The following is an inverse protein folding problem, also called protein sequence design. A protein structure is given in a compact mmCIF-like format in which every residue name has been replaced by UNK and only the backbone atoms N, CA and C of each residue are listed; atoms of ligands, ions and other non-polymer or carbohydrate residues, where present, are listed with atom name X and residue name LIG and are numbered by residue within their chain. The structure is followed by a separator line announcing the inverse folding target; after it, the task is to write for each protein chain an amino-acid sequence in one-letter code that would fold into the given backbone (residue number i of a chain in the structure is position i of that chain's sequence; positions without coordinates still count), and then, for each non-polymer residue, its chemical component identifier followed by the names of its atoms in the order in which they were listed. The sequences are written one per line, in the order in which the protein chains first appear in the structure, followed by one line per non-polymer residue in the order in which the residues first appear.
data_IF_283931504388
#
_entry.id   IF_283931504388
#
_cell.length_a   1.000
_cell.length_b   1.000
_cell.length_c   1.000
_cell.angle_alpha   90.00
_cell.angle_beta   90.00
_cell.angle_gamma   90.00
#
_symmetry.space_group_name_H-M   'P 1'
#
loop_
_entity.id
_entity.type
_entity.pdbx_description
1 polymer ?
#
# COMPACT_ATOMS: atom_id res chain seq x y z
N UNK A 1 -21.47 -28.26 18.09
CA UNK A 1 -21.44 -27.52 17.39
C UNK A 1 -19.98 -27.09 17.28
N UNK A 2 -19.03 -27.11 16.31
CA UNK A 2 -17.39 -26.97 16.36
C UNK A 2 -17.21 -25.48 16.46
N UNK A 3 -16.75 -24.58 16.93
CA UNK A 3 -16.40 -23.03 16.99
C UNK A 3 -15.73 -22.87 16.00
N UNK A 4 -16.07 -21.95 15.18
CA UNK A 4 -15.76 -21.66 13.86
C UNK A 4 -14.22 -20.65 13.96
N UNK A 5 -13.01 -21.28 13.76
CA UNK A 5 -11.71 -20.68 14.50
C UNK A 5 -11.71 -19.54 13.44
N UNK A 6 -11.37 -18.48 14.15
CA UNK A 6 -11.01 -17.15 13.64
C UNK A 6 -10.14 -16.96 12.62
N UNK A 7 -10.43 -16.54 11.65
CA UNK A 7 -9.25 -16.16 10.43
C UNK A 7 -7.87 -15.90 11.02
N UNK A 8 -6.82 -16.78 10.45
CA UNK A 8 -5.68 -16.51 10.78
C UNK A 8 -4.97 -15.00 10.08
N UNK A 9 -4.30 -14.35 11.08
CA UNK A 9 -3.88 -13.16 10.11
C UNK A 9 -3.03 -13.62 9.13
N UNK A 10 -3.18 -13.27 7.75
CA UNK A 10 -2.32 -13.07 6.54
C UNK A 10 -1.11 -12.31 6.82
N UNK A 11 0.15 -12.77 6.74
CA UNK A 11 1.61 -12.42 6.93
C UNK A 11 2.12 -12.67 5.12
N UNK A 12 2.57 -11.60 4.75
CA UNK A 12 3.10 -12.10 3.38
C UNK A 12 5.00 -11.49 3.49
N UNK A 13 5.87 -12.23 3.66
CA UNK A 13 7.39 -11.98 4.22
C UNK A 13 7.70 -11.38 3.54
N UNK A 14 8.59 -10.39 4.01
CA UNK A 14 9.74 -9.81 3.49
C UNK A 14 10.46 -10.51 2.11
N UNK A 15 10.82 -10.65 0.97
CA UNK A 15 11.48 -10.91 -0.11
C UNK A 15 13.06 -10.36 0.46
N UNK A 16 14.28 -11.28 0.24
CA UNK A 16 15.42 -10.36 0.78
C UNK A 16 15.96 -10.69 -0.28
N UNK A 17 15.73 -12.21 -1.38
CA UNK A 17 16.39 -12.82 -2.36
C UNK A 17 15.05 -12.76 -3.43
N UNK A 18 15.38 -12.69 -4.23
CA UNK A 18 14.36 -13.02 -5.60
C UNK A 18 14.53 -14.10 -5.81
N UNK A 19 13.60 -15.22 -6.27
CA UNK A 19 13.10 -16.71 -6.01
C UNK A 19 12.71 -15.97 -7.71
N UNK A 20 14.00 -15.93 -9.04
CA UNK A 20 13.01 -16.15 -10.44
C UNK A 20 12.79 -17.21 -10.81
N UNK A 21 11.38 -17.72 -11.04
CA UNK A 21 10.66 -18.72 -11.87
C UNK A 21 11.47 -19.30 -13.13
N UNK A 22 12.39 -19.68 -13.20
CA UNK A 22 13.14 -19.95 -14.55
C UNK A 22 12.45 -21.21 -15.31
N UNK A 23 11.02 -21.15 -16.05
CA UNK A 23 10.60 -22.58 -17.12
C UNK A 23 11.82 -23.63 -16.79
N UNK A 24 11.37 -25.29 -16.60
CA UNK A 24 12.27 -26.08 -17.29
C UNK A 24 12.93 -26.37 -18.62
N UNK A 25 14.20 -26.36 -18.77
CA UNK A 25 14.53 -26.24 -20.14
C UNK A 25 14.20 -27.57 -21.11
N UNK A 26 12.73 -27.13 -21.72
CA UNK A 26 12.88 -27.41 -22.96
C UNK A 26 13.38 -27.10 -23.79
N UNK A 27 14.01 -27.83 -24.58
CA UNK A 27 15.28 -27.11 -25.93
C UNK A 27 16.52 -26.24 -25.92
N UNK A 28 17.42 -27.19 -26.36
CA UNK A 28 19.31 -26.80 -26.43
C UNK A 28 19.45 -25.61 -27.25
N UNK A 29 19.59 -24.69 -26.39
CA UNK A 29 20.44 -23.72 -27.81
C UNK A 29 21.70 -23.52 -27.47
N UNK A 30 22.33 -24.02 -28.07
CA UNK A 30 24.25 -24.08 -28.34
C UNK A 30 24.87 -22.83 -28.23
N UNK A 31 24.92 -22.31 -27.61
CA UNK A 31 25.99 -21.06 -27.55
C UNK A 31 27.08 -21.74 -28.46
N UNK A 32 27.67 -21.29 -29.06
CA UNK A 32 28.63 -21.30 -30.24
C UNK A 32 30.08 -20.22 -29.52
N UNK A 33 31.23 -20.49 -29.03
CA UNK A 33 32.24 -20.35 -28.59
C UNK A 33 32.96 -19.38 -29.53
N UNK A 34 33.40 -18.38 -29.26
CA UNK A 34 34.00 -17.34 -30.61
C UNK A 34 35.22 -18.61 -29.85
N UNK A 35 35.98 -18.73 -31.41
CA UNK A 35 37.49 -19.09 -31.19
C UNK A 35 38.64 -18.07 -30.24
N UNK A 36 39.34 -18.06 -29.98
CA UNK A 36 40.59 -17.53 -29.98
C UNK A 36 42.07 -18.51 -30.39
N UNK A 37 42.84 -17.74 -31.17
CA UNK A 37 44.03 -18.20 -31.96
C UNK A 37 44.79 -18.47 -30.90
N UNK A 38 46.01 -19.56 -30.92
CA UNK A 38 46.66 -20.17 -30.56
C UNK A 38 47.72 -19.63 -30.30
N UNK A 39 48.99 -18.73 -29.56
CA UNK A 39 50.32 -18.81 -29.72
C UNK A 39 50.46 -18.75 -28.42
N UNK A 40 51.26 -19.48 -27.74
CA UNK A 40 51.69 -20.32 -26.46
C UNK A 40 52.67 -20.81 -26.59
N UNK A 41 53.47 -19.73 -25.41
CA UNK A 41 54.75 -20.39 -24.74
C UNK A 41 53.88 -21.13 -23.91
N UNK A 42 53.88 -22.52 -23.44
CA UNK A 42 53.15 -23.07 -22.88
C UNK A 42 53.25 -22.76 -20.91
N UNK A 43 54.42 -22.01 -20.41
CA UNK A 43 53.99 -21.19 -18.91
C UNK A 43 52.99 -19.77 -19.37
N UNK A 44 52.74 -18.98 -20.31
CA UNK A 44 51.72 -18.03 -20.52
C UNK A 44 50.50 -18.79 -20.37
N UNK A 45 50.24 -19.49 -21.10
CA UNK A 45 48.72 -20.19 -21.09
C UNK A 45 48.73 -21.07 -19.51
N UNK A 46 49.39 -21.34 -18.91
CA UNK A 46 49.35 -21.43 -17.89
C UNK A 46 49.24 -20.21 -16.86
N UNK A 47 49.49 -19.07 -16.87
CA UNK A 47 49.30 -18.46 -16.19
C UNK A 47 47.82 -17.59 -16.39
N UNK A 48 47.65 -17.85 -17.68
CA UNK A 48 46.07 -16.71 -18.08
C UNK A 48 45.64 -17.87 -17.49
N UNK A 49 45.57 -19.37 -17.25
CA UNK A 49 44.09 -20.01 -16.61
C UNK A 49 44.31 -19.77 -15.51
N UNK A 50 45.14 -19.81 -14.40
CA UNK A 50 45.39 -19.87 -13.31
C UNK A 50 44.63 -18.44 -13.02
N UNK A 51 45.13 -16.92 -13.08
CA UNK A 51 44.38 -15.69 -13.49
C UNK A 51 42.83 -15.74 -13.63
N UNK A 52 42.02 -17.17 -14.83
CA UNK A 52 41.37 -16.94 -14.81
C UNK A 52 40.33 -17.68 -14.02
N UNK A 53 40.96 -18.46 -13.23
CA UNK A 53 40.36 -19.07 -12.47
C UNK A 53 40.41 -18.58 -10.93
N UNK A 54 41.51 -17.60 -10.74
CA UNK A 54 41.77 -17.08 -9.21
C UNK A 54 40.05 -15.76 -9.41
N UNK A 55 39.93 -15.15 -10.46
CA UNK A 55 38.89 -14.42 -11.35
C UNK A 55 37.43 -14.92 -11.20
N UNK A 56 37.81 -16.29 -11.38
CA UNK A 56 36.10 -16.70 -10.97
C UNK A 56 35.93 -17.10 -10.00
N UNK A 57 37.22 -17.82 -8.80
CA UNK A 57 37.07 -18.21 -7.43
C UNK A 57 36.83 -16.45 -6.88
N UNK A 58 37.13 -15.49 -6.81
CA UNK A 58 36.76 -14.39 -6.27
C UNK A 58 35.17 -13.58 -6.30
N UNK A 59 35.53 -13.55 -8.11
CA UNK A 59 33.68 -14.15 -8.05
C UNK A 59 32.27 -15.02 -7.72
N UNK A 60 32.82 -15.99 -7.50
CA UNK A 60 31.71 -17.33 -6.90
C UNK A 60 32.04 -17.19 -5.41
N UNK A 61 33.05 -16.70 -4.81
CA UNK A 61 32.67 -15.95 -3.24
C UNK A 61 32.46 -14.71 -3.16
N UNK A 62 32.16 -13.62 -4.20
CA UNK A 62 31.15 -12.58 -3.67
C UNK A 62 29.83 -12.82 -4.08
N UNK A 63 29.15 -14.17 -5.20
CA UNK A 63 28.05 -14.22 -5.13
C UNK A 63 27.57 -15.09 -4.12
N UNK A 64 28.59 -15.81 -3.44
CA UNK A 64 28.47 -16.61 -2.39
C UNK A 64 27.94 -16.10 -0.68
N UNK A 65 29.02 -15.11 -0.74
CA UNK A 65 28.69 -14.16 0.78
C UNK A 65 27.35 -14.18 1.51
N UNK A 66 27.23 -14.51 2.34
CA UNK A 66 26.42 -14.32 3.11
C UNK A 66 26.89 -12.92 4.06
N UNK A 67 25.43 -12.22 4.17
CA UNK A 67 25.32 -11.02 4.72
C UNK A 67 26.09 -10.32 6.10
N UNK A 68 26.97 -11.26 6.71
CA UNK A 68 27.56 -11.60 7.83
C UNK A 68 29.13 -11.28 7.80
N UNK A 69 29.51 -10.94 6.51
CA UNK A 69 30.92 -10.47 6.43
C UNK A 69 30.51 -8.71 6.34
N UNK A 70 30.49 -8.24 7.49
CA UNK A 70 30.88 -6.32 7.26
C UNK A 70 32.01 -5.66 6.26
N UNK A 71 33.29 -6.40 5.23
CA UNK A 71 34.23 -6.11 4.31
C UNK A 71 34.05 -6.43 3.36
N UNK A 72 32.49 -7.39 2.87
CA UNK A 72 32.14 -7.79 1.90
C UNK A 72 30.88 -7.50 1.45
N UNK A 73 30.41 -6.51 1.58
CA UNK A 73 29.43 -5.66 1.05
C UNK A 73 28.42 -5.63 -0.31
N UNK A 74 27.50 -6.87 -0.54
CA UNK A 74 27.30 -6.84 -1.74
C UNK A 74 27.05 -5.14 -2.34
N UNK A 75 27.47 -4.24 -3.26
CA UNK A 75 26.41 -3.13 -3.26
C UNK A 75 25.25 -3.59 -3.55
N UNK A 76 24.37 -2.77 -2.99
CA UNK A 76 22.88 -2.66 -3.09
C UNK A 76 22.63 -3.21 -4.27
N UNK A 77 23.42 -2.35 -5.51
CA UNK A 77 22.65 -2.22 -6.81
C UNK A 77 22.72 -4.24 -7.77
N UNK A 78 23.63 -4.96 -6.83
CA UNK A 78 23.47 -5.98 -6.88
C UNK A 78 22.60 -7.22 -6.37
N UNK A 79 21.70 -6.69 -5.52
CA UNK A 79 20.66 -7.62 -4.95
C UNK A 79 19.74 -7.46 -5.43
N UNK A 80 19.60 -8.61 -6.17
CA UNK A 80 17.88 -9.07 -6.81
C UNK A 80 18.08 -8.45 -7.94
N UNK A 81 19.57 -8.34 -9.19
CA UNK A 81 20.02 -8.66 -10.49
C UNK A 81 18.92 -9.61 -10.96
N UNK A 82 18.33 -9.42 -12.31
CA UNK A 82 17.69 -10.43 -13.05
C UNK A 82 18.85 -11.31 -13.81
N UNK A 83 17.83 -12.34 -14.25
CA UNK A 83 19.38 -13.37 -14.59
C UNK A 83 19.72 -12.85 -16.00
N UNK A 84 20.96 -13.11 -16.36
CA UNK A 84 21.43 -12.21 -17.56
C UNK A 84 20.64 -12.95 -18.59
N UNK A 85 20.66 -12.20 -19.82
CA UNK A 85 20.09 -12.56 -21.08
C UNK A 85 17.81 -11.97 -21.09
N UNK A 86 17.66 -11.37 -20.15
CA UNK A 86 16.46 -11.22 -20.26
C UNK A 86 16.22 -9.34 -20.58
N UNK A 87 17.05 -8.64 -20.12
CA UNK A 87 17.00 -7.16 -20.42
C UNK A 87 18.18 -6.72 -21.26
N UNK A 88 19.08 -7.33 -21.95
CA UNK A 88 20.62 -7.25 -22.34
C UNK A 88 19.89 -6.93 -23.95
N UNK A 89 19.51 -6.11 -24.10
CA UNK A 89 19.03 -5.40 -25.43
C UNK A 89 17.99 -4.58 -25.88
N UNK A 90 17.27 -4.37 -27.25
CA UNK A 90 16.34 -3.91 -27.75
C UNK A 90 14.81 -4.64 -27.19
N UNK A 91 15.11 -6.04 -26.75
CA UNK A 91 13.95 -6.26 -26.99
C UNK A 91 13.92 -7.16 -25.22
N UNK A 92 12.89 -6.68 -24.30
CA UNK A 92 12.68 -7.56 -23.33
C UNK A 92 11.63 -8.92 -22.81
N UNK A 93 12.62 -9.94 -23.02
CA UNK A 93 11.90 -11.47 -22.14
C UNK A 93 11.26 -11.11 -21.70
N UNK A 94 9.75 -12.07 -21.68
CA UNK A 94 8.77 -11.87 -20.17
C UNK A 94 8.77 -12.79 -19.84
N UNK A 95 9.24 -14.37 -20.31
CA UNK A 95 9.38 -15.62 -19.52
C UNK A 95 9.19 -15.45 -17.91
N UNK A 96 9.96 -14.97 -17.56
CA UNK A 96 10.60 -14.62 -16.08
C UNK A 96 9.57 -14.04 -15.03
N UNK A 97 8.40 -13.08 -16.17
CA UNK A 97 7.24 -12.38 -15.29
C UNK A 97 5.86 -13.50 -14.77
N UNK A 98 5.70 -13.34 -13.54
CA UNK A 98 4.78 -14.38 -12.88
C UNK A 98 3.30 -14.19 -13.91
N UNK A 99 2.62 -15.54 -13.47
CA UNK A 99 1.33 -15.42 -13.95
C UNK A 99 0.65 -14.63 -13.67
N UNK A 100 -0.44 -14.56 -14.42
CA UNK A 100 -1.59 -13.65 -14.21
C UNK A 100 -2.28 -14.02 -13.29
N UNK A 101 -2.71 -13.12 -12.19
CA UNK A 101 -3.72 -13.53 -10.91
C UNK A 101 -4.89 -14.06 -11.64
N UNK A 102 -5.47 -15.35 -10.57
CA UNK A 102 -6.74 -15.64 -10.75
C UNK A 102 -7.46 -15.51 -9.61
N UNK A 103 -8.36 -15.46 -9.85
CA UNK A 103 -9.68 -15.64 -9.16
C UNK A 103 -9.53 -16.19 -7.54
N UNK A 104 -8.75 -17.28 -7.67
CA UNK A 104 -8.59 -18.66 -6.69
C UNK A 104 -7.65 -17.36 -5.85
N UNK A 105 -6.23 -16.64 -6.18
CA UNK A 105 -5.32 -16.24 -5.44
C UNK A 105 -6.14 -14.73 -4.73
N UNK A 106 -7.19 -14.31 -5.08
CA UNK A 106 -7.89 -13.27 -4.15
C UNK A 106 -9.40 -14.32 -3.12
N UNK A 107 -9.54 -15.14 -3.66
CA UNK A 107 -10.44 -15.68 -2.48
C UNK A 107 -8.94 -16.27 -1.25
N UNK A 108 -7.80 -16.88 -1.57
CA UNK A 108 -6.80 -16.83 -0.70
C UNK A 108 -6.12 -15.41 0.06
N UNK A 109 -6.30 -14.32 -0.75
CA UNK A 109 -5.26 -13.11 -0.08
C UNK A 109 -6.62 -12.09 -0.78
N UNK A 110 -7.35 -11.54 0.46
CA UNK A 110 -8.74 -10.70 -0.15
C UNK A 110 -7.54 -9.23 -0.02
N UNK A 111 -8.61 -8.22 -1.57
CA UNK A 111 -7.39 -7.65 -1.46
C UNK A 111 -7.42 -5.99 0.47
N UNK A 112 -8.73 -6.69 1.02
CA UNK A 112 -8.86 -5.44 1.81
C UNK A 112 -7.12 -5.80 3.27
N UNK A 113 -7.13 -7.45 2.98
CA UNK A 113 -6.15 -8.02 4.02
C UNK A 113 -4.83 -8.06 3.52
N UNK A 114 -4.50 -7.93 2.26
CA UNK A 114 -3.29 -7.86 1.78
C UNK A 114 -2.18 -6.48 2.03
N UNK A 115 -3.02 -5.35 2.37
CA UNK A 115 -1.95 -4.71 2.55
C UNK A 115 -1.18 -4.37 3.51
N UNK A 116 -2.17 -4.84 4.71
CA UNK A 116 -2.01 -5.28 6.37
C UNK A 116 -1.16 -6.59 6.61
N UNK A 117 -1.36 -7.70 5.31
CA UNK A 117 -0.17 -9.00 5.48
C UNK A 117 1.38 -8.58 5.41
N UNK A 118 1.41 -7.48 4.12
CA UNK A 118 2.80 -6.73 3.54
C UNK A 118 3.22 -6.22 4.88
N UNK A 119 2.89 -5.31 5.55
CA UNK A 119 3.02 -4.49 6.58
C UNK A 119 3.27 -5.16 7.73
N UNK A 120 2.78 -6.18 7.99
CA UNK A 120 3.01 -7.44 8.98
C UNK A 120 4.55 -8.25 8.25
N UNK A 121 4.57 -8.77 7.54
CA UNK A 121 5.62 -9.27 7.07
C UNK A 121 6.56 -8.54 7.43
N UNK A 122 6.83 -7.30 6.86
CA UNK A 122 7.84 -5.98 7.34
C UNK A 122 7.84 -5.97 8.44
N UNK A 123 7.29 -6.21 9.65
CA UNK A 123 7.58 -6.43 10.98
C UNK A 123 6.71 -5.53 11.25
N UNK A 124 5.33 -4.98 10.84
CA UNK A 124 5.14 -4.12 11.49
C UNK A 124 3.66 -4.69 11.93
N UNK A 125 3.03 -3.75 13.19
CA UNK A 125 2.66 -4.36 13.89
C UNK A 125 1.23 -3.15 14.35
N UNK A 126 -0.24 -3.99 15.00
CA UNK A 126 -0.95 -3.02 14.75
C UNK A 126 -0.91 -2.52 16.30
N UNK A 127 -1.33 -1.13 16.23
CA UNK A 127 -1.02 0.07 17.51
C UNK A 127 0.87 0.49 17.12
N UNK A 128 1.83 -0.08 16.73
CA UNK A 128 2.87 0.28 16.49
C UNK A 128 3.48 1.65 15.61
N UNK A 129 3.50 2.59 15.92
CA UNK A 129 3.99 3.51 15.21
C UNK A 129 5.16 3.46 13.85
N UNK A 130 5.17 3.95 12.03
CA UNK A 130 6.24 3.36 11.75
C UNK A 130 7.53 4.51 12.06
N UNK A 131 9.03 3.26 12.37
CA UNK A 131 9.99 3.74 12.12
C UNK A 131 10.79 3.36 13.51
N UNK A 132 11.83 3.30 13.57
CA UNK A 132 12.95 2.96 14.43
C UNK A 132 12.70 3.44 15.82
N UNK A 133 12.96 4.74 15.90
CA UNK A 133 13.42 5.71 17.63
C UNK A 133 11.89 6.18 17.65
N UNK A 134 10.48 6.46 16.74
CA UNK A 134 9.09 6.73 17.55
C UNK A 134 8.23 5.85 16.74
N UNK A 135 7.95 5.20 17.58
CA UNK A 135 6.99 3.75 17.55
C UNK A 135 5.14 4.49 17.90
N UNK A 136 5.47 5.50 18.05
CA UNK A 136 4.00 6.30 18.26
C UNK A 136 2.88 6.20 16.94
N UNK A 137 1.68 5.49 17.54
CA UNK A 137 0.73 5.78 16.65
C UNK A 137 0.28 6.90 15.76
N UNK A 138 0.51 7.09 14.82
CA UNK A 138 0.08 8.79 14.51
C UNK A 138 -1.18 8.57 13.37
N UNK A 139 -2.03 9.38 14.02
CA UNK A 139 -3.40 9.09 12.72
C UNK A 139 -2.57 9.94 11.52
N UNK A 140 -3.54 9.60 10.15
CA UNK A 140 -3.35 10.30 9.61
C UNK A 140 -3.58 11.79 9.67
N UNK A 141 -3.06 12.62 8.80
CA UNK A 141 -3.61 14.39 8.91
C UNK A 141 -4.58 14.67 7.55
N UNK A 142 -5.39 14.55 8.49
CA UNK A 142 -7.14 14.91 7.47
C UNK A 142 -6.98 16.58 7.42
N UNK A 143 -6.68 16.85 5.95
CA UNK A 143 -6.31 18.45 5.59
C UNK A 143 -7.87 18.42 5.13
N UNK A 144 -8.70 19.52 6.22
CA UNK A 144 -10.01 20.79 5.35
C UNK A 144 -9.63 20.74 3.82
N UNK A 145 -10.38 20.97 3.22
CA UNK A 145 -10.42 21.20 1.65
C UNK A 145 -10.93 23.06 2.11
N UNK A 146 -9.76 23.99 1.71
CA UNK A 146 -10.00 25.48 1.51
C UNK A 146 -11.49 25.40 0.70
N UNK A 147 -12.64 26.54 1.21
CA UNK A 147 -13.11 27.07 0.82
C UNK A 147 -12.58 28.11 -0.75
N UNK A 148 -12.86 28.27 -1.93
CA UNK A 148 -12.52 29.09 -2.98
C UNK A 148 -12.83 30.64 -2.08
N UNK A 149 -12.39 31.92 -2.73
CA UNK A 149 -12.66 33.30 -2.37
C UNK A 149 -12.18 33.59 -1.12
N UNK A 150 -11.39 32.75 0.17
CA UNK A 150 -11.50 33.36 0.92
C UNK A 150 -10.13 33.60 1.24
N UNK A 151 -9.37 35.22 1.86
CA UNK A 151 -8.10 35.48 2.05
C UNK A 151 -7.40 34.32 3.24
N UNK A 152 -6.33 34.27 2.95
CA UNK A 152 -5.41 33.54 4.00
C UNK A 152 -5.20 34.80 5.57
N UNK A 153 -5.80 33.38 6.28
CA UNK A 153 -5.89 33.84 7.57
C UNK A 153 -7.34 33.71 8.03
N UNK A 154 -8.31 33.94 6.98
CA UNK A 154 -9.51 33.71 7.40
C UNK A 154 -10.48 32.46 7.33
N UNK A 155 -10.24 32.43 8.15
CA UNK A 155 -11.00 30.75 8.87
C UNK A 155 -12.89 30.97 8.55
N UNK A 156 -13.45 29.84 7.84
CA UNK A 156 -15.23 29.98 8.12
C UNK A 156 -15.75 30.27 9.83
N UNK A 157 -15.23 29.44 10.01
CA UNK A 157 -15.71 28.85 11.52
C UNK A 157 -15.87 29.64 12.73
N UNK A 158 -14.57 30.94 12.51
CA UNK A 158 -14.23 32.06 13.11
C UNK A 158 -15.63 32.78 12.39
N UNK A 159 -15.86 33.12 11.02
CA UNK A 159 -16.82 34.16 10.57
C UNK A 159 -18.34 33.64 10.79
N UNK A 160 -18.82 32.25 11.13
CA UNK A 160 -19.99 31.77 11.49
C UNK A 160 -20.24 31.50 13.36
N UNK A 161 -18.96 31.45 13.61
CA UNK A 161 -19.08 32.06 15.17
C UNK A 161 -19.27 33.41 15.77
N UNK A 162 -19.17 34.22 15.15
CA UNK A 162 -19.45 35.55 15.10
C UNK A 162 -20.52 36.16 13.93
N UNK A 163 -21.14 34.89 13.47
CA UNK A 163 -22.50 35.31 13.06
C UNK A 163 -23.54 35.53 14.25
N UNK A 164 -23.94 36.80 14.40
CA UNK A 164 -25.25 36.78 15.40
C UNK A 164 -26.54 36.38 14.73
N UNK A 165 -27.27 35.51 15.73
CA UNK A 165 -28.48 35.05 14.75
C UNK A 165 -29.40 36.37 13.89
N UNK A 166 -29.17 36.75 13.04
CA UNK A 166 -29.74 38.12 12.09
C UNK A 166 -30.82 38.18 13.09
N UNK A 167 -31.28 39.35 13.05
CA UNK A 167 -32.80 39.89 13.91
C UNK A 167 -33.62 40.20 12.82
N UNK A 168 -34.59 39.41 12.83
CA UNK A 168 -35.62 38.12 11.69
C UNK A 168 -36.18 40.29 11.33
N UNK A 169 -35.98 40.18 10.35
CA UNK A 169 -36.81 41.70 9.76
C UNK A 169 -38.52 41.88 10.21
N UNK A 170 -38.59 43.22 10.85
CA UNK A 170 -40.04 43.32 10.90
C UNK A 170 -40.69 42.92 9.83
N UNK A 171 -41.76 42.46 9.81
CA UNK A 171 -42.72 41.33 8.56
C UNK A 171 -43.23 42.84 8.57
N UNK A 172 -43.19 43.16 6.68
CA UNK A 172 -44.39 44.14 6.43
C UNK A 172 -45.79 44.21 6.74
N UNK A 173 -46.61 45.04 6.68
CA UNK A 173 -47.28 44.68 6.83
C UNK A 173 -48.64 44.18 5.94
N UNK A 174 -49.15 42.69 5.57
CA UNK A 174 -49.58 42.30 4.73
C UNK A 174 -49.15 40.78 4.91
N UNK A 175 -47.95 40.42 5.41
CA UNK A 175 -47.22 39.03 5.25
C UNK A 175 -47.86 38.05 6.52
N UNK A 176 -48.67 37.23 5.70
CA UNK A 176 -49.20 35.98 6.91
C UNK A 176 -47.91 35.46 8.04
N UNK A 177 -47.75 35.67 8.72
CA UNK A 177 -46.66 34.41 9.68
C UNK A 177 -47.36 33.08 9.08
N UNK A 178 -46.89 32.49 8.34
CA UNK A 178 -46.78 30.95 8.43
C UNK A 178 -45.98 30.34 9.58
N UNK A 179 -46.95 29.60 10.41
CA UNK A 179 -47.19 28.91 12.00
C UNK A 179 -45.97 28.48 11.53
N UNK A 180 -44.73 28.59 12.39
CA UNK A 180 -43.25 27.92 12.24
C UNK A 180 -44.11 26.94 13.73
N UNK A 181 -44.06 25.93 13.51
CA UNK A 181 -44.70 24.75 14.13
C UNK A 181 -43.62 24.20 14.68
N UNK A 182 -43.85 24.56 16.01
CA UNK A 182 -42.76 24.58 17.14
C UNK A 182 -42.39 23.14 17.19
N UNK A 183 -41.27 23.11 17.26
CA UNK A 183 -39.94 21.68 16.73
C UNK A 183 -40.34 21.04 18.34
N UNK A 184 -41.15 20.40 19.07
CA UNK A 184 -41.36 20.12 19.98
C UNK A 184 -41.96 20.45 20.86
N UNK A 185 -42.73 19.27 21.98
CA UNK A 185 -43.97 19.07 22.63
C UNK A 185 -43.71 20.17 23.76
N UNK A 186 -44.55 21.34 23.75
CA UNK A 186 -44.62 22.21 25.25
C UNK A 186 -45.29 22.34 26.03
N UNK A 187 -45.18 22.60 27.37
CA UNK A 187 -46.12 22.35 28.44
C UNK A 187 -47.16 23.48 28.18
N UNK A 188 -48.21 22.77 28.34
CA UNK A 188 -49.84 23.69 27.45
C UNK A 188 -50.54 23.52 26.23
N UNK A 189 -49.52 22.32 25.04
CA UNK A 189 -49.78 22.18 23.92
C UNK A 189 -51.02 21.11 24.17
N UNK A 190 -51.70 20.99 23.05
CA UNK A 190 -52.84 20.15 22.69
C UNK A 190 -52.09 19.10 21.34
N UNK A 191 -52.39 17.62 21.88
CA UNK A 191 -52.08 16.85 21.09
C UNK A 191 -53.17 16.07 20.11
N UNK A 192 -52.87 16.03 18.49
CA UNK A 192 -53.92 15.54 17.68
C UNK A 192 -53.66 14.17 17.52
N UNK A 193 -54.50 13.37 17.62
CA UNK A 193 -54.81 11.93 17.54
C UNK A 193 -54.78 11.63 15.97
N UNK A 194 -54.17 11.34 15.43
CA UNK A 194 -54.04 11.13 13.81
C UNK A 194 -54.33 9.41 13.50
N UNK A 195 -53.98 8.77 14.30
CA UNK A 195 -54.99 7.48 13.91
C UNK A 195 -55.79 6.64 15.35
N UNK A 196 -56.55 5.87 14.73
CA UNK A 196 -57.10 5.10 16.09
C UNK A 196 -58.81 5.51 15.91
N UNK A 197 -59.51 5.28 16.58
CA UNK A 197 -61.41 5.71 16.90
C UNK A 197 -61.39 7.02 17.20
N UNK A 198 -60.82 7.62 17.80
CA UNK A 198 -61.08 9.57 18.31
C UNK A 198 -59.81 10.14 17.17
N UNK A 199 -59.33 9.78 16.08
CA UNK A 199 -58.69 10.20 14.66
C UNK A 199 -59.39 11.62 14.90
N UNK A 200 -58.39 12.64 14.55
CA UNK A 200 -58.86 14.09 14.31
C UNK A 200 -58.98 14.82 15.59
N UNK A 201 -59.33 14.31 16.89
CA UNK A 201 -59.40 15.04 17.85
C UNK A 201 -58.22 15.34 18.63
N UNK A 202 -58.62 16.74 19.58
CA UNK A 202 -57.37 17.10 20.16
C UNK A 202 -57.36 16.37 22.11
N UNK A 203 -55.95 16.15 22.12
CA UNK A 203 -55.91 15.68 23.62
C UNK A 203 -55.47 17.11 24.08
N UNK A 204 -56.10 17.65 25.48
CA UNK A 204 -55.86 18.35 26.62
C UNK A 204 -54.98 17.98 27.61
#
# INVERSE_FOLDING_TARGET
VKPREKPRELIIPLIQKNRWHRPEPGDKVKEEKPGAKQEDSEVLSRAVQELIEESQRYQQKWTEGSRDDPDLSIPLLKQNQAPSGFEDGDKINVELRPESSTDADYESVPVDAYGLAMLRGMGWKEGEGIGRTFKQDVKPLEHQLRPKGLGLGADRSIIRDLEEPRPQRAMKPGEEKRPEEPTGLVAGSLVQIEKGPHKCLYGK
#
